data_IF_623268191270
#
_entry.id   IF_623268191270
#
_cell.length_a   1.000
_cell.length_b   1.000
_cell.length_c   1.000
_cell.angle_alpha   90.00
_cell.angle_beta   90.00
_cell.angle_gamma   90.00
#
_symmetry.space_group_name_H-M   'P 1'
#
loop_
_entity.id
_entity.type
_entity.pdbx_description
1 polymer ?
#
# COMPACT_ATOMS: atom_id res chain seq x y z
N UNK A 1 11.42 -9.22 7.66
CA UNK A 1 10.38 -8.15 7.89
C UNK A 1 9.11 -8.83 8.32
N UNK A 2 8.76 -8.23 9.46
CA UNK A 2 7.05 -8.08 10.12
C UNK A 2 6.22 -7.72 9.42
N UNK A 3 4.89 -8.65 9.64
CA UNK A 3 3.71 -8.48 9.36
C UNK A 3 3.34 -7.44 10.30
N UNK A 4 1.70 -6.28 10.35
CA UNK A 4 1.39 -6.03 11.00
C UNK A 4 -0.31 -6.56 10.76
N UNK A 5 -1.05 -6.44 11.80
CA UNK A 5 -2.20 -6.56 12.48
C UNK A 5 -3.12 -5.09 12.49
N UNK A 6 -4.26 -4.87 11.95
CA UNK A 6 -5.17 -3.69 11.72
C UNK A 6 -6.10 -4.33 12.38
N UNK A 7 -6.87 -3.66 13.89
CA UNK A 7 -8.17 -4.17 13.93
C UNK A 7 -8.96 -2.96 13.18
N UNK A 8 -9.99 -3.62 12.62
CA UNK A 8 -10.43 -2.63 11.74
C UNK A 8 -11.76 -1.87 12.15
N UNK A 9 -12.51 -2.36 13.21
CA UNK A 9 -13.73 -1.88 13.72
C UNK A 9 -13.15 -0.80 14.62
N UNK A 10 -11.95 -0.53 15.22
CA UNK A 10 -11.16 0.23 16.18
C UNK A 10 -10.47 1.68 15.26
N UNK A 11 -10.66 1.43 14.05
CA UNK A 11 -9.99 2.41 13.41
C UNK A 11 -10.55 3.71 13.57
N UNK A 12 -10.26 4.58 14.00
CA UNK A 12 -10.54 6.30 14.18
C UNK A 12 -10.61 7.11 12.82
N UNK A 13 -11.40 7.81 12.51
CA UNK A 13 -11.41 8.95 11.27
C UNK A 13 -10.16 9.80 11.69
N UNK A 14 -9.28 9.94 10.45
CA UNK A 14 -7.92 10.58 10.63
C UNK A 14 -7.77 12.03 9.54
N UNK A 15 -9.10 12.96 9.37
CA UNK A 15 -8.60 13.98 8.66
C UNK A 15 -7.59 14.86 8.78
N UNK A 16 -6.73 14.79 9.76
CA UNK A 16 -5.47 15.69 9.53
C UNK A 16 -4.56 14.74 8.42
N UNK A 17 -4.54 13.63 8.21
CA UNK A 17 -3.91 12.91 6.59
C UNK A 17 -4.31 14.22 5.78
N UNK A 18 -5.38 14.24 5.44
CA UNK A 18 -6.01 14.51 4.28
C UNK A 18 -5.57 15.60 4.33
N UNK A 19 -6.02 16.49 5.10
CA UNK A 19 -5.48 18.07 5.60
C UNK A 19 -4.52 18.40 4.96
N UNK A 20 -2.96 17.92 5.67
CA UNK A 20 -1.86 17.68 5.40
C UNK A 20 -1.58 17.01 3.89
N UNK A 21 -2.22 16.91 3.28
CA UNK A 21 -1.88 16.03 1.86
C UNK A 21 -2.43 17.43 1.45
N UNK A 22 -3.30 18.02 1.30
CA UNK A 22 -4.23 19.56 0.71
C UNK A 22 -2.95 20.36 0.92
N UNK A 23 -2.68 20.69 2.09
CA UNK A 23 -1.87 21.92 2.41
C UNK A 23 -0.62 21.69 1.65
N UNK A 24 -0.23 20.19 0.77
CA UNK A 24 1.17 20.25 0.36
C UNK A 24 0.49 19.98 -1.60
N UNK A 25 -0.64 20.24 -2.14
CA UNK A 25 -0.99 20.37 -3.06
C UNK A 25 -1.33 19.07 -3.84
N UNK A 26 -1.62 17.81 -2.71
CA UNK A 26 -1.96 16.57 -3.21
C UNK A 26 -3.38 16.05 -2.39
N UNK A 27 -3.82 15.64 -4.13
CA UNK A 27 -5.44 14.92 -3.37
C UNK A 27 -4.84 13.47 -3.63
N UNK A 28 -5.69 12.81 -2.61
CA UNK A 28 -5.78 11.02 -2.58
C UNK A 28 -7.70 10.74 -3.43
N UNK A 29 -7.54 9.65 -4.07
CA UNK A 29 -8.43 9.40 -4.87
C UNK A 29 -8.39 7.75 -5.43
N UNK A 30 -9.60 7.52 -5.18
CA UNK A 30 -9.76 5.57 -5.61
C UNK A 30 -9.20 5.77 -6.93
N UNK A 31 -8.24 4.88 -7.37
CA UNK A 31 -7.98 4.50 -9.08
C UNK A 31 -8.91 4.37 -9.61
N UNK A 32 -8.91 4.86 -10.88
CA UNK A 32 -9.95 4.29 -11.98
C UNK A 32 -9.41 3.91 -12.97
N UNK A 33 -10.10 3.22 -14.04
CA UNK A 33 -9.94 2.19 -14.90
C UNK A 33 -8.59 3.06 -16.06
N UNK A 34 -8.86 4.37 -15.98
CA UNK A 34 -7.70 4.85 -17.01
C UNK A 34 -6.05 5.13 -16.39
N UNK A 35 -6.50 4.86 -15.22
CA UNK A 35 -4.54 5.31 -14.38
C UNK A 35 -3.65 4.12 -14.50
N UNK A 36 -4.52 2.65 -14.90
CA UNK A 36 -3.85 1.74 -15.40
C UNK A 36 -2.33 1.87 -15.93
N UNK A 37 -2.97 1.87 -16.83
CA UNK A 37 -1.10 2.74 -17.61
C UNK A 37 -0.06 3.48 -17.27
N UNK A 38 -0.89 4.80 -16.48
CA UNK A 38 0.38 6.11 -15.96
C UNK A 38 0.83 5.06 -14.75
N UNK A 39 -0.41 4.49 -13.72
CA UNK A 39 0.15 4.31 -12.37
C UNK A 39 1.24 3.03 -12.62
N UNK A 40 1.11 2.04 -13.95
CA UNK A 40 2.43 0.43 -13.66
C UNK A 40 3.73 1.02 -14.16
N UNK A 41 3.59 2.33 -15.02
CA UNK A 41 4.68 3.47 -15.01
C UNK A 41 5.55 3.84 -14.17
N UNK A 42 4.33 4.47 -13.75
CA UNK A 42 4.88 5.36 -11.91
C UNK A 42 5.29 4.65 -11.26
N UNK A 43 4.91 2.83 -10.92
CA UNK A 43 5.98 2.40 -9.98
C UNK A 43 6.85 1.55 -10.49
N UNK A 44 6.88 0.91 -12.02
CA UNK A 44 8.03 0.83 -12.38
C UNK A 44 9.87 1.78 -12.02
N UNK A 45 9.08 2.80 -12.54
CA UNK A 45 9.82 4.19 -12.50
C UNK A 45 10.67 4.48 -11.15
N UNK A 46 9.48 4.49 -10.00
CA UNK A 46 10.21 5.07 -8.92
C UNK A 46 9.80 3.64 -7.94
N UNK A 47 9.68 2.22 -8.21
CA UNK A 47 9.69 1.17 -7.29
C UNK A 47 10.14 0.00 -7.96
N UNK A 48 9.27 -1.13 -7.66
CA UNK A 48 10.03 -2.25 -8.05
C UNK A 48 8.70 -3.38 -9.10
N UNK A 49 9.40 -4.10 -10.03
CA UNK A 49 8.59 -4.48 -10.84
C UNK A 49 7.74 -5.25 -10.52
N UNK A 50 7.94 -6.38 -9.13
CA UNK A 50 7.05 -6.87 -8.32
C UNK A 50 5.91 -6.08 -7.84
N UNK A 51 6.20 -4.77 -7.12
CA UNK A 51 5.57 -3.94 -7.04
C UNK A 51 4.35 -3.65 -8.29
N UNK A 52 4.83 -3.19 -9.30
CA UNK A 52 4.00 -3.07 -10.60
C UNK A 52 3.02 -3.87 -10.66
N UNK A 53 3.34 -5.63 -10.80
CA UNK A 53 2.48 -6.85 -10.75
C UNK A 53 1.80 -7.26 -9.96
N UNK A 54 1.91 -6.83 -8.61
CA UNK A 54 0.83 -6.58 -7.44
C UNK A 54 -0.34 -5.23 -8.01
N UNK A 55 0.24 -4.04 -8.05
CA UNK A 55 -1.14 -2.76 -8.91
C UNK A 55 -1.24 -3.63 -10.07
N UNK A 56 -0.99 -3.99 -10.83
CA UNK A 56 -1.69 -4.73 -11.92
C UNK A 56 -2.83 -5.50 -11.49
N UNK A 57 -2.56 -6.24 -10.91
CA UNK A 57 -3.47 -7.44 -9.89
C UNK A 57 -4.91 -6.46 -9.48
N UNK A 58 -4.95 -5.53 -8.75
CA UNK A 58 -6.05 -4.59 -8.31
C UNK A 58 -6.40 -4.30 -9.43
N UNK A 59 -6.39 -4.00 -10.39
CA UNK A 59 -7.25 -3.58 -11.74
C UNK A 59 -7.64 -5.05 -12.01
N UNK A 60 -7.73 -5.80 -11.85
CA UNK A 60 -8.44 -7.19 -12.29
C UNK A 60 -9.40 -7.85 -11.08
N UNK A 61 -9.31 -6.90 -9.67
CA UNK A 61 -10.06 -6.98 -8.54
C UNK A 61 -11.85 -6.91 -8.75
N UNK A 62 -12.25 -6.55 -10.09
CA UNK A 62 -13.81 -5.52 -9.48
C UNK A 62 -13.97 -4.05 -9.47
N UNK A 63 -15.40 -3.99 -9.48
CA UNK A 63 -15.36 -2.30 -9.61
C UNK A 63 -16.13 -1.95 -7.94
N UNK A 64 -15.35 -1.14 -7.42
CA UNK A 64 -14.50 -0.42 -7.36
C UNK A 64 -13.37 -1.22 -7.13
N UNK A 65 -12.00 -0.73 -8.05
CA UNK A 65 -10.79 -1.28 -7.91
C UNK A 65 -9.84 -0.70 -6.53
N UNK A 66 -9.72 -1.79 -5.63
CA UNK A 66 -9.05 -2.07 -5.00
C UNK A 66 -7.58 -1.32 -4.74
N UNK A 67 -7.72 -0.19 -4.72
CA UNK A 67 -6.47 0.71 -4.55
C UNK A 67 -6.76 2.65 -4.64
N UNK A 68 -5.94 2.84 -4.31
CA UNK A 68 -5.79 4.61 -4.76
C UNK A 68 -4.28 5.28 -4.93
N UNK A 69 -5.00 6.34 -5.19
CA UNK A 69 -3.62 7.31 -6.24
C UNK A 69 -3.65 8.44 -5.66
N UNK A 70 -2.31 9.23 -5.35
CA UNK A 70 -2.00 10.58 -4.66
C UNK A 70 -1.52 11.31 -5.80
N UNK A 71 -2.31 12.32 -6.20
CA UNK A 71 -1.78 13.31 -7.49
C UNK A 71 -1.66 14.43 -6.88
N UNK A 72 -0.64 14.94 -7.14
CA UNK A 72 0.36 16.51 -7.04
C UNK A 72 0.43 17.25 -8.87
N UNK A 73 -0.24 18.23 -8.55
CA UNK A 73 -0.46 19.00 -10.28
C UNK A 73 -0.45 18.16 -11.09
N UNK A 74 -1.15 16.76 -11.24
CA UNK A 74 -1.81 16.13 -12.42
C UNK A 74 -0.70 15.18 -12.75
N UNK A 75 0.48 15.18 -12.25
CA UNK A 75 1.06 13.96 -11.97
C UNK A 75 0.85 12.76 -10.86
N UNK A 76 1.28 11.32 -10.55
CA UNK A 76 1.22 10.60 -9.66
C UNK A 76 2.19 10.69 -8.55
N UNK A 77 1.65 10.97 -7.15
CA UNK A 77 2.83 11.12 -6.11
C UNK A 77 2.78 9.78 -5.81
N UNK A 78 2.06 9.05 -5.73
CA UNK A 78 2.38 7.71 -4.66
C UNK A 78 0.87 7.20 -4.98
N UNK A 79 0.99 5.20 -4.33
CA UNK A 79 -0.10 5.06 -5.09
C UNK A 79 -0.23 3.67 -3.22
N UNK A 80 -1.13 3.28 -3.19
CA UNK A 80 -1.29 2.21 -2.37
C UNK A 80 -2.80 1.29 -2.74
N UNK A 81 -2.65 -0.14 -3.08
CA UNK A 81 -3.36 -1.38 -3.38
C UNK A 81 -3.86 -2.42 -2.06
N UNK A 82 -4.47 -3.13 -2.32
CA UNK A 82 -4.94 -3.82 -1.30
C UNK A 82 -5.58 -4.59 -1.54
N UNK A 83 -5.69 -5.89 -1.39
CA UNK A 83 -6.21 -7.53 -1.69
C UNK A 83 -5.07 -8.29 -3.08
N UNK A 84 -4.31 -7.75 -3.23
CA UNK A 84 -3.27 -8.10 -4.05
C UNK A 84 -2.29 -9.23 -3.64
N UNK A 85 -1.04 -9.05 -2.56
CA UNK A 85 -0.89 -10.41 -2.20
C UNK A 85 -1.42 -11.40 -2.35
N UNK A 86 -2.71 -11.29 -0.26
CA UNK A 86 -3.12 -11.89 -0.43
C UNK A 86 -4.72 -11.77 0.10
N UNK A 87 -5.36 -11.80 0.10
CA UNK A 87 -6.79 -11.35 0.78
C UNK A 87 -6.88 -11.06 2.43
N UNK A 88 -7.44 -10.02 2.73
CA UNK A 88 -7.18 -9.60 3.96
C UNK A 88 -6.20 -8.63 3.93
N UNK A 89 -5.07 -8.61 2.71
CA UNK A 89 -3.72 -7.89 2.97
C UNK A 89 -3.88 -6.09 2.35
N UNK A 90 -3.09 -5.55 3.52
CA UNK A 90 -2.73 -3.80 2.55
C UNK A 90 -1.43 -4.02 1.67
N UNK A 91 -1.23 -3.30 0.83
CA UNK A 91 0.49 -2.72 0.11
C UNK A 91 0.47 -4.09 -0.96
N UNK A 92 0.88 -3.48 -2.29
CA UNK A 92 1.85 -2.46 -1.94
C UNK A 92 1.76 -1.41 -1.80
N UNK A 93 2.55 -0.25 -1.01
CA UNK A 93 1.68 1.29 -1.49
C UNK A 93 3.57 2.16 -1.52
N UNK A 94 3.27 2.96 -2.17
CA UNK A 94 4.65 4.06 -2.11
C UNK A 94 4.57 4.94 -2.58
N UNK A 95 5.45 6.43 -1.72
CA UNK A 95 5.09 7.75 -2.04
C UNK A 95 6.56 8.28 -2.54
N UNK A 96 6.76 8.68 -3.57
CA UNK A 96 7.74 9.36 -4.59
C UNK A 96 8.62 10.02 -3.35
N UNK A 97 9.67 9.93 -3.12
CA UNK A 97 10.89 10.28 -2.58
C UNK A 97 10.80 11.73 -1.71
N UNK A 98 10.67 12.44 -3.19
CA UNK A 98 10.59 13.84 -2.81
C UNK A 98 8.86 14.34 -1.94
N UNK A 99 8.24 13.90 -1.99
CA UNK A 99 7.04 13.46 -1.88
C UNK A 99 6.42 12.88 -0.09
N UNK A 100 7.51 12.45 0.11
CA UNK A 100 7.75 11.84 1.42
C UNK A 100 7.25 12.64 2.62
N UNK A 101 6.72 12.62 3.85
CA UNK A 101 6.79 13.58 4.67
C UNK A 101 5.38 14.85 4.16
N UNK A 102 4.64 14.55 3.48
CA UNK A 102 3.75 15.34 3.18
C UNK A 102 1.99 14.85 3.50
N UNK A 103 1.94 13.25 4.33
CA UNK A 103 0.61 12.85 4.34
C UNK A 103 0.32 12.08 3.59
N UNK A 104 1.05 11.69 2.28
CA UNK A 104 0.29 11.27 1.37
C UNK A 104 0.47 9.73 1.77
N UNK A 105 1.06 8.88 2.59
CA UNK A 105 1.26 7.89 2.66
C UNK A 105 0.38 7.20 3.97
N UNK A 106 -0.08 8.55 4.70
CA UNK A 106 -0.68 7.84 5.68
C UNK A 106 -2.29 8.18 5.00
N UNK A 107 -2.75 9.15 4.10
CA UNK A 107 -4.06 9.46 3.89
C UNK A 107 -4.41 8.07 2.68
N UNK A 108 -3.23 7.17 1.62
CA UNK A 108 -3.52 6.29 1.03
C UNK A 108 -4.02 5.23 2.43
N UNK A 109 -2.95 5.10 3.09
CA UNK A 109 -3.36 3.87 4.34
C UNK A 109 -4.65 4.02 4.72
N UNK A 110 -5.16 4.62 5.28
CA UNK A 110 -6.74 5.20 5.69
C UNK A 110 -7.16 5.04 4.80
N UNK A 111 -7.53 5.24 4.11
CA UNK A 111 -8.77 4.91 2.67
C UNK A 111 -8.37 3.49 2.40
N UNK A 112 -7.43 3.38 2.04
CA UNK A 112 -7.72 1.97 1.82
C UNK A 112 -7.90 0.78 3.06
N UNK A 113 -7.86 1.07 4.09
CA UNK A 113 -8.24 0.28 5.17
C UNK A 113 -9.97 0.91 5.55
N UNK A 114 -10.01 1.89 5.59
CA UNK A 114 -11.97 1.93 5.32
C UNK A 114 -12.43 1.30 4.29
N UNK A 115 -11.77 0.93 3.30
CA UNK A 115 -12.09 0.62 1.93
C UNK A 115 -12.37 -1.09 2.15
N UNK A 116 -11.37 -1.52 3.58
CA UNK A 116 -11.31 -3.17 3.72
C UNK A 116 -12.41 -3.55 4.39
N UNK A 117 -12.78 -1.78 5.66
CA UNK A 117 -13.86 -2.11 6.55
C UNK A 117 -14.95 -2.27 6.23
N UNK A 118 -15.70 -1.43 4.76
CA UNK A 118 -16.35 -1.46 4.09
C UNK A 118 -16.95 -2.54 3.15
N UNK A 119 -15.91 -3.26 3.13
CA UNK A 119 -16.16 -4.55 2.68
C UNK A 119 -16.32 -6.10 3.44
N UNK A 120 -16.24 -5.35 4.93
CA UNK A 120 -16.92 -6.56 5.54
C UNK A 120 -15.49 -7.28 6.75
N UNK A 121 -14.36 -6.91 6.41
CA UNK A 121 -12.82 -7.34 7.32
C UNK A 121 -13.09 -6.56 8.40
N UNK A 122 -13.20 -7.66 9.48
CA UNK A 122 -12.74 -7.40 10.54
C UNK A 122 -11.31 -6.84 10.94
N UNK A 123 -10.52 -7.42 10.48
CA UNK A 123 -9.05 -6.87 10.51
C UNK A 123 -8.30 -6.78 9.12
N UNK A 124 -7.82 -6.30 8.89
CA UNK A 124 -6.18 -6.16 7.92
C UNK A 124 -4.86 -6.59 8.40
N UNK A 125 -3.91 -7.01 7.12
CA UNK A 125 -2.95 -7.53 7.41
C UNK A 125 -1.82 -6.30 6.91
N UNK A 126 -0.35 -5.69 7.24
CA UNK A 126 0.42 -5.38 6.43
C UNK A 126 1.59 -5.72 6.35
N UNK A 127 1.37 -6.65 5.34
CA UNK A 127 2.67 -6.92 4.81
C UNK A 127 4.32 -6.39 4.76
N UNK A 128 5.03 -6.95 5.05
CA UNK A 128 6.43 -6.75 4.72
C UNK A 128 6.83 -5.41 5.17
N UNK A 129 6.77 -5.20 6.82
CA UNK A 129 6.58 -3.58 7.16
C UNK A 129 7.75 -3.29 7.43
N UNK A 130 7.73 -1.68 6.78
CA UNK A 130 9.14 -0.85 7.24
C UNK A 130 8.75 0.43 6.78
N UNK A 131 8.91 1.51 8.35
CA UNK A 131 8.78 1.36 9.14
C UNK A 131 7.63 0.87 10.29
N UNK A 132 7.66 -0.26 10.85
CA UNK A 132 7.01 -0.24 11.99
C UNK A 132 6.09 0.84 13.02
N UNK A 133 6.57 1.72 13.36
CA UNK A 133 6.27 2.84 13.81
C UNK A 133 5.55 3.52 13.57
N UNK A 134 5.49 3.81 12.01
CA UNK A 134 4.50 4.57 11.41
C UNK A 134 2.88 4.07 10.99
N UNK A 135 3.17 2.84 11.11
CA UNK A 135 1.58 1.82 11.16
C UNK A 135 1.16 1.84 12.38
N UNK A 136 2.11 1.39 13.23
CA UNK A 136 1.54 1.92 14.78
C UNK A 136 1.09 3.73 15.49
N UNK A 137 1.79 3.80 15.06
CA UNK A 137 0.72 5.25 14.91
C UNK A 137 -0.19 5.99 14.13
N UNK A 138 -0.32 5.16 12.85
CA UNK A 138 -1.37 6.04 12.04
C UNK A 138 -2.18 4.93 11.93
N UNK A 139 -2.74 4.13 12.29
CA UNK A 139 -3.78 2.84 12.05
C UNK A 139 -3.73 1.95 13.61
N UNK A 140 -2.87 2.11 14.49
CA UNK A 140 -2.68 1.08 15.92
C UNK A 140 -2.44 0.26 15.26
N UNK A 141 -1.48 -0.12 14.82
CA UNK A 141 -0.81 -1.41 13.95
C UNK A 141 -0.03 -2.37 14.62
N UNK A 142 -0.22 -3.24 14.87
CA UNK A 142 0.72 -4.19 15.93
C UNK A 142 1.04 -5.64 15.23
N UNK A 143 2.56 -5.54 15.69
CA UNK A 143 3.14 -6.45 14.87
C UNK A 143 3.02 -8.31 15.23
N UNK A 144 2.41 -9.03 14.48
CA UNK A 144 2.19 -10.44 14.21
C UNK A 144 3.55 -11.53 14.29
N UNK A 145 3.24 -11.65 15.68
CA UNK A 145 4.67 -12.79 16.39
C UNK A 145 4.54 -13.54 15.21
N UNK A 146 5.98 -14.28 14.91
CA UNK A 146 6.64 -15.06 14.11
C UNK A 146 6.42 -15.16 12.42
N UNK A 147 5.63 -13.70 12.37
CA UNK A 147 5.45 -12.85 10.76
C UNK A 147 7.23 -12.96 9.64
N UNK A 148 8.08 -13.35 10.44
CA UNK A 148 9.15 -12.66 9.74
C UNK A 148 9.39 -13.08 8.21
N UNK A 149 8.80 -14.53 8.08
CA UNK A 149 8.86 -15.22 6.57
C UNK A 149 7.88 -14.52 5.70
N UNK A 150 6.56 -14.47 6.58
CA UNK A 150 5.19 -13.77 6.10
C UNK A 150 5.15 -14.91 4.62
N UNK A 151 4.04 -14.27 4.22
CA UNK A 151 3.25 -15.04 2.58
C UNK A 151 4.21 -14.82 1.48
N UNK A 152 5.35 -13.70 1.64
CA UNK A 152 6.61 -13.82 0.59
C UNK A 152 7.80 -14.78 0.45
N UNK A 153 7.89 -15.55 1.74
CA UNK A 153 8.66 -16.74 1.93
C UNK A 153 9.47 -17.13 0.80
N UNK A 154 8.69 -18.27 -0.11
CA UNK A 154 8.90 -18.68 -1.64
C UNK A 154 9.50 -17.48 -2.68
N UNK A 155 9.06 -16.13 -2.92
CA UNK A 155 9.25 -15.47 -3.29
C UNK A 155 10.85 -15.06 -3.11
N UNK A 156 11.60 -14.86 -1.84
CA UNK A 156 12.88 -14.70 -1.37
C UNK A 156 13.62 -15.82 -1.40
N UNK A 157 13.19 -17.05 -1.43
CA UNK A 157 14.02 -18.06 -1.97
C UNK A 157 14.00 -17.96 -3.13
N UNK A 158 13.41 -18.17 -3.91
CA UNK A 158 13.78 -18.14 -5.52
C UNK A 158 14.18 -16.67 -5.92
N UNK A 159 14.29 -15.74 -5.77
CA UNK A 159 15.22 -14.59 -5.41
C UNK A 159 16.40 -14.94 -5.51
N UNK A 160 16.80 -15.13 -4.05
CA UNK A 160 17.97 -15.92 -3.90
C UNK A 160 18.36 -17.11 -4.63
N UNK A 161 17.73 -17.89 -4.80
CA UNK A 161 18.74 -19.07 -5.76
C UNK A 161 18.91 -18.81 -7.32
N UNK A 162 18.28 -17.64 -7.55
CA UNK A 162 18.67 -16.67 -8.94
C UNK A 162 20.08 -15.78 -9.04
N UNK A 163 19.99 -15.42 -8.07
CA UNK A 163 21.34 -14.92 -7.46
C UNK A 163 22.21 -15.64 -7.73
N UNK A 164 22.78 -16.78 -6.92
CA UNK A 164 23.53 -17.75 -6.99
C UNK A 164 23.87 -18.53 -7.85
N UNK A 165 22.89 -18.44 -8.78
CA UNK A 165 23.32 -19.32 -10.28
C UNK A 165 24.19 -18.51 -11.35
N UNK A 166 23.68 -16.73 -10.87
CA UNK A 166 24.30 -15.93 -12.05
C UNK A 166 25.52 -15.07 -11.53
N UNK A 167 26.56 -15.78 -10.45
CA UNK A 167 27.66 -15.89 -9.68
C UNK A 167 28.98 -17.22 -9.68
#
# INVERSE_FOLDING_TARGET
>A
MHDMLVRLYDLQPAPQYDERCAANGISVRRIDAWDRAPLLAFVREHFTENWASEVEFAFSGGHPIHGFVAVREGRIAGFAVYETSRRGFFGPTGVREDLRGSGAGAALLMRCLESMREMGYAYAIIGGVGPAAFYEKTCGATIIEGSERGVYTALFRELGARHQQKA
#
